data_IF_128506936813
#
_entry.id   IF_128506936813
#
_cell.length_a   1.000
_cell.length_b   1.000
_cell.length_c   1.000
_cell.angle_alpha   90.00
_cell.angle_beta   90.00
_cell.angle_gamma   90.00
#
_symmetry.space_group_name_H-M   'P 1'
#
loop_
_entity.id
_entity.type
_entity.pdbx_description
1 polymer ?
#
# COMPACT_ATOMS: atom_id res chain seq x y z
N UNK A 1 24.18 -9.36 -23.27
CA UNK A 1 24.64 -8.27 -23.47
C UNK A 1 22.70 -7.73 -23.60
N UNK A 2 22.34 -6.55 -22.91
CA UNK A 2 21.25 -6.07 -23.59
C UNK A 2 21.45 -5.27 -25.10
N UNK A 3 20.06 -5.36 -25.91
CA UNK A 3 20.24 -4.73 -27.51
C UNK A 3 19.89 -3.44 -26.54
N UNK A 4 20.64 -2.52 -26.85
CA UNK A 4 20.04 -0.86 -26.72
C UNK A 4 18.61 -0.73 -27.28
N UNK A 5 17.68 -0.05 -26.89
CA UNK A 5 16.42 -0.32 -27.18
C UNK A 5 17.07 1.19 -28.39
N UNK A 6 16.49 0.83 -29.56
CA UNK A 6 16.62 2.10 -30.13
C UNK A 6 16.04 3.23 -29.77
N UNK A 7 16.70 4.57 -29.13
CA UNK A 7 16.62 5.41 -28.84
C UNK A 7 15.53 6.54 -30.11
N UNK A 8 14.05 6.56 -30.17
CA UNK A 8 13.62 7.15 -31.04
C UNK A 8 13.69 8.70 -30.76
N UNK A 9 14.39 9.24 -31.47
CA UNK A 9 15.31 11.04 -31.88
C UNK A 9 13.59 11.54 -32.36
N UNK A 10 13.06 12.38 -31.01
CA UNK A 10 11.64 13.43 -31.44
C UNK A 10 11.82 14.57 -32.50
N UNK A 11 11.30 14.35 -33.46
CA UNK A 11 11.30 14.87 -34.25
C UNK A 11 10.79 16.51 -34.31
N UNK A 12 9.83 16.33 -33.41
CA UNK A 12 9.27 17.91 -32.59
C UNK A 12 9.14 17.72 -31.27
N UNK A 13 8.90 18.94 -30.83
CA UNK A 13 8.58 19.26 -29.31
C UNK A 13 7.00 18.70 -28.82
N UNK A 14 6.33 18.00 -29.85
CA UNK A 14 5.11 17.42 -29.15
C UNK A 14 5.54 16.42 -28.97
N UNK A 15 6.29 15.84 -29.62
CA UNK A 15 6.47 14.07 -29.85
C UNK A 15 7.83 14.23 -28.25
N UNK A 16 8.46 15.16 -28.16
CA UNK A 16 9.49 14.72 -27.20
C UNK A 16 8.34 15.05 -25.45
N UNK A 17 7.74 15.73 -25.49
CA UNK A 17 6.97 15.83 -24.41
C UNK A 17 5.89 14.68 -24.23
N UNK A 18 5.48 14.08 -25.12
CA UNK A 18 5.10 12.23 -25.25
C UNK A 18 5.88 11.42 -24.99
N UNK A 19 7.37 11.83 -25.23
CA UNK A 19 7.86 10.14 -24.37
C UNK A 19 8.79 10.50 -23.64
N UNK A 20 9.01 12.09 -22.88
CA UNK A 20 9.20 11.91 -21.54
C UNK A 20 7.88 11.74 -20.50
N UNK A 21 6.69 12.34 -21.00
CA UNK A 21 6.01 11.55 -19.88
C UNK A 21 5.51 10.23 -19.74
N UNK A 22 6.25 9.34 -21.18
CA UNK A 22 6.20 7.80 -20.73
C UNK A 22 7.40 7.36 -20.04
N UNK A 23 8.33 8.03 -20.18
CA UNK A 23 9.95 7.78 -19.36
C UNK A 23 9.46 7.65 -17.79
N UNK A 24 10.12 6.78 -17.57
CA UNK A 24 10.06 6.46 -15.51
C UNK A 24 10.17 7.64 -14.66
N UNK A 25 9.73 7.98 -13.47
CA UNK A 25 9.50 9.07 -13.09
C UNK A 25 9.66 8.88 -11.67
N UNK A 26 9.85 9.50 -10.89
CA UNK A 26 10.44 9.42 -9.15
C UNK A 26 8.81 9.58 -9.04
N UNK A 27 7.52 10.48 -9.38
CA UNK A 27 6.49 10.01 -9.21
C UNK A 27 5.54 9.78 -10.39
N UNK A 28 5.17 8.64 -10.32
CA UNK A 28 4.47 8.00 -11.01
C UNK A 28 3.12 8.61 -11.54
N UNK A 29 2.68 8.73 -13.03
CA UNK A 29 1.47 9.03 -13.34
C UNK A 29 0.93 8.15 -13.12
N UNK A 30 -0.76 8.49 -12.66
CA UNK A 30 -1.72 7.99 -12.34
C UNK A 30 -1.88 6.33 -13.48
N UNK A 31 -2.38 5.26 -12.90
CA UNK A 31 -2.21 4.14 -14.02
C UNK A 31 -3.49 4.06 -14.92
N UNK A 32 -3.22 4.07 -16.58
CA UNK A 32 -4.16 4.25 -17.63
C UNK A 32 -4.51 2.75 -17.94
N UNK A 33 -6.17 2.29 -17.83
CA UNK A 33 -6.48 0.70 -17.56
C UNK A 33 -6.44 0.50 -19.53
N UNK A 34 -6.29 -0.14 -20.00
CA UNK A 34 -6.73 -0.67 -21.71
C UNK A 34 -8.06 -1.63 -21.34
N UNK A 35 -8.91 -1.53 -21.99
CA UNK A 35 -10.29 -3.06 -22.07
C UNK A 35 -9.81 -3.52 -23.35
N UNK A 36 -9.80 -4.61 -23.58
CA UNK A 36 -9.97 -5.19 -24.96
C UNK A 36 -11.08 -6.55 -24.75
N UNK A 37 -11.59 -7.03 -25.89
CA UNK A 37 -12.36 -8.16 -25.98
C UNK A 37 -11.42 -8.89 -26.98
N UNK A 38 -11.57 -10.66 -26.44
CA UNK A 38 -11.57 -11.51 -27.63
C UNK A 38 -12.70 -11.66 -28.55
N UNK A 39 -12.40 -12.36 -29.38
CA UNK A 39 -13.27 -13.47 -30.40
C UNK A 39 -14.01 -13.82 -29.71
N UNK A 40 -14.78 -14.59 -29.21
CA UNK A 40 -15.37 -14.88 -28.32
C UNK A 40 -15.78 -14.13 -27.01
N UNK A 41 -16.03 -12.88 -26.95
CA UNK A 41 -16.58 -12.36 -26.23
C UNK A 41 -17.86 -11.95 -25.67
N UNK A 42 -18.06 -12.81 -24.92
CA UNK A 42 -20.14 -12.89 -24.36
C UNK A 42 -20.57 -11.12 -23.91
N UNK A 43 -22.29 -11.01 -24.28
CA UNK A 43 -22.73 -9.78 -23.98
C UNK A 43 -22.60 -9.54 -22.91
N UNK A 44 -22.50 -10.16 -21.75
CA UNK A 44 -22.50 -9.92 -20.37
C UNK A 44 -21.49 -9.28 -19.90
N UNK A 45 -20.11 -10.19 -20.81
CA UNK A 45 -18.63 -9.14 -20.33
C UNK A 45 -18.49 -8.01 -21.37
N UNK A 46 -19.40 -7.90 -22.51
CA UNK A 46 -19.37 -6.49 -22.87
C UNK A 46 -19.55 -5.55 -21.98
N UNK A 47 -20.61 -6.03 -21.53
CA UNK A 47 -21.70 -4.89 -20.29
C UNK A 47 -20.49 -4.78 -19.24
N UNK A 48 -20.02 -5.71 -18.70
CA UNK A 48 -19.37 -5.31 -17.48
C UNK A 48 -17.92 -4.60 -17.96
N UNK A 49 -17.13 -4.81 -18.99
CA UNK A 49 -16.49 -3.86 -19.62
C UNK A 49 -16.45 -3.04 -19.63
N UNK A 50 -18.01 -2.32 -20.10
CA UNK A 50 -18.33 -1.28 -20.36
C UNK A 50 -18.50 -0.21 -19.08
N UNK A 51 -19.04 -1.12 -17.62
CA UNK A 51 -19.38 -0.24 -16.75
C UNK A 51 -18.19 -0.36 -15.59
N UNK A 52 -17.64 -1.40 -15.83
CA UNK A 52 -15.69 -0.92 -15.42
C UNK A 52 -15.20 0.07 -15.78
N UNK A 53 -15.28 0.54 -17.44
CA UNK A 53 -14.76 1.95 -18.05
C UNK A 53 -15.05 3.02 -17.40
N UNK A 54 -16.63 2.83 -17.78
CA UNK A 54 -17.27 4.23 -17.17
C UNK A 54 -16.79 4.61 -15.18
N UNK A 55 -16.60 3.52 -14.42
CA UNK A 55 -16.17 3.67 -13.01
C UNK A 55 -14.57 4.51 -13.24
N UNK A 56 -13.38 4.08 -14.21
CA UNK A 56 -12.30 4.21 -14.69
C UNK A 56 -12.03 5.44 -15.53
N UNK A 57 -12.89 6.65 -15.70
CA UNK A 57 -12.75 7.50 -16.59
C UNK A 57 -11.92 8.34 -15.70
N UNK A 58 -11.24 9.49 -15.94
CA UNK A 58 -10.55 9.72 -17.49
C UNK A 58 -9.83 8.44 -17.70
N UNK A 59 -8.71 7.56 -16.46
CA UNK A 59 -7.85 6.93 -17.01
C UNK A 59 -8.24 5.87 -18.09
N UNK A 60 -8.94 5.28 -18.73
CA UNK A 60 -9.59 4.26 -19.33
C UNK A 60 -9.72 4.27 -20.96
N UNK A 61 -8.57 3.35 -21.52
CA UNK A 61 -8.91 3.01 -23.24
C UNK A 61 -9.51 1.96 -23.32
N UNK A 62 -10.80 1.84 -24.20
CA UNK A 62 -11.43 0.63 -24.59
C UNK A 62 -11.21 0.66 -26.23
N UNK A 63 -10.83 -0.89 -26.51
CA UNK A 63 -10.60 -0.99 -28.07
C UNK A 63 -12.37 -1.93 -28.52
N UNK A 64 -12.42 -1.32 -29.53
CA UNK A 64 -13.99 -1.72 -30.16
C UNK A 64 -13.82 -3.43 -30.96
N UNK A 65 -12.08 -3.18 -31.45
CA UNK A 65 -12.11 -4.48 -32.49
C UNK A 65 -11.95 -5.81 -31.03
N UNK A 66 -11.98 -6.78 -32.08
CA UNK A 66 -11.89 -8.04 -31.38
C UNK A 66 -10.66 -8.54 -31.70
N UNK A 67 -9.58 -9.18 -30.59
CA UNK A 67 -8.45 -9.69 -30.71
C UNK A 67 -8.48 -11.18 -30.26
N UNK A 68 -7.37 -11.85 -31.35
CA UNK A 68 -7.37 -13.54 -31.14
C UNK A 68 -6.22 -13.38 -30.10
N UNK A 69 -6.24 -13.40 -28.79
CA UNK A 69 -5.22 -13.31 -27.97
C UNK A 69 -5.72 -14.57 -27.20
N UNK A 70 -4.64 -15.44 -26.03
CA UNK A 70 -5.07 -16.52 -25.29
C UNK A 70 -4.20 -16.18 -24.06
N UNK A 71 -4.11 -14.90 -23.13
CA UNK A 71 -3.33 -14.70 -21.85
C UNK A 71 -2.86 -15.31 -21.68
N UNK A 72 -3.31 -16.63 -20.96
CA UNK A 72 -2.44 -17.46 -20.53
C UNK A 72 -1.43 -18.35 -21.38
N UNK A 73 -1.57 -18.55 -22.30
CA UNK A 73 -1.00 -19.10 -23.38
C UNK A 73 0.42 -18.43 -24.62
N UNK A 74 0.22 -16.68 -24.50
CA UNK A 74 0.97 -16.35 -25.30
C UNK A 74 0.21 -14.42 -25.09
N UNK A 75 1.78 -13.63 -24.14
CA UNK A 75 1.43 -12.54 -23.55
C UNK A 75 2.04 -11.39 -24.49
N UNK A 76 2.61 -11.42 -25.35
CA UNK A 76 3.15 -10.57 -26.39
C UNK A 76 2.73 -9.38 -27.34
N UNK A 77 1.36 -9.77 -27.72
CA UNK A 77 0.19 -8.91 -28.13
C UNK A 77 -0.30 -7.92 -26.84
N UNK A 78 -0.26 -8.66 -25.84
CA UNK A 78 -0.83 -7.56 -24.93
C UNK A 78 0.47 -7.05 -24.36
N UNK A 79 1.72 -7.69 -24.32
CA UNK A 79 2.89 -6.62 -23.95
C UNK A 79 2.90 -5.58 -25.38
N UNK A 80 3.01 -5.70 -25.71
CA UNK A 80 2.90 -4.46 -27.44
C UNK A 80 1.55 -3.48 -27.24
N UNK A 81 0.49 -4.18 -26.61
CA UNK A 81 -0.20 -3.26 -26.32
C UNK A 81 -0.40 -2.07 -25.30
N UNK A 82 0.13 -2.94 -24.13
CA UNK A 82 0.60 -2.02 -22.99
C UNK A 82 1.77 -1.01 -23.51
N UNK A 83 2.71 -1.22 -24.18
CA UNK A 83 3.60 -0.40 -24.63
C UNK A 83 3.07 0.55 -25.31
N UNK A 84 2.22 0.08 -26.46
CA UNK A 84 1.74 1.15 -27.53
C UNK A 84 1.22 2.04 -27.14
N UNK A 85 0.09 1.92 -26.06
CA UNK A 85 -1.12 2.52 -25.44
C UNK A 85 -0.27 2.93 -23.91
N UNK A 86 0.86 3.21 -23.77
CA UNK A 86 1.48 3.28 -22.18
C UNK A 86 0.47 3.17 -21.77
N UNK A 87 -0.16 1.82 -21.43
CA UNK A 87 -1.39 1.07 -20.20
C UNK A 87 -0.94 0.12 -19.44
N UNK A 88 -0.67 0.32 -18.15
CA UNK A 88 -0.25 -0.40 -16.76
C UNK A 88 -1.38 -1.53 -16.75
N UNK A 89 -2.38 -1.13 -16.99
CA UNK A 89 -3.21 -2.15 -16.22
C UNK A 89 -4.07 -2.24 -17.82
N UNK A 90 -4.45 -3.69 -17.73
CA UNK A 90 -5.52 -4.37 -18.57
C UNK A 90 -6.13 -5.01 -18.31
N UNK A 91 -7.56 -4.94 -18.92
CA UNK A 91 -8.73 -5.68 -18.81
C UNK A 91 -9.22 -6.46 -19.84
N UNK A 92 -9.21 -7.78 -20.41
CA UNK A 92 -9.42 -8.38 -21.12
C UNK A 92 -11.06 -9.57 -21.04
N UNK A 93 -11.42 -9.28 -21.98
CA UNK A 93 -12.81 -10.02 -21.88
C UNK A 93 -13.05 -11.00 -22.89
N UNK A 94 -13.75 -12.46 -22.31
CA UNK A 94 -13.34 -13.76 -23.34
C UNK A 94 -14.68 -14.17 -22.65
N UNK A 95 -15.10 -15.32 -23.41
CA UNK A 95 -16.25 -16.14 -22.94
C UNK A 95 -15.81 -17.52 -23.65
N UNK A 96 -15.92 -18.73 -23.11
CA UNK A 96 -16.20 -19.98 -23.44
C UNK A 96 -16.77 -21.22 -22.31
N UNK A 97 -17.26 -22.44 -22.75
CA UNK A 97 -17.69 -22.96 -22.17
C UNK A 97 -17.17 -23.48 -20.76
N UNK A 98 -16.50 -23.99 -20.43
CA UNK A 98 -15.19 -24.33 -19.65
C UNK A 98 -15.29 -22.44 -18.71
N UNK A 99 -15.09 -21.50 -19.73
CA UNK A 99 -14.59 -20.55 -18.50
C UNK A 99 -16.01 -19.20 -18.87
N UNK A 100 -17.09 -19.51 -18.64
CA UNK A 100 -17.97 -18.17 -18.95
C UNK A 100 -17.83 -16.82 -18.73
N UNK A 101 -18.28 -15.68 -19.47
CA UNK A 101 -18.41 -14.68 -18.95
C UNK A 101 -16.99 -13.93 -18.27
N UNK A 102 -15.98 -14.38 -18.66
CA UNK A 102 -14.69 -14.31 -18.19
C UNK A 102 -13.93 -13.05 -18.42
N UNK A 103 -13.27 -12.19 -17.40
CA UNK A 103 -12.59 -10.90 -17.20
C UNK A 103 -11.46 -11.62 -17.12
N UNK A 104 -9.97 -11.08 -17.90
CA UNK A 104 -8.92 -11.14 -17.10
C UNK A 104 -8.28 -9.95 -17.10
N UNK A 105 -8.17 -9.40 -15.61
CA UNK A 105 -7.19 -8.47 -15.03
C UNK A 105 -5.69 -8.69 -15.05
N UNK A 106 -5.36 -7.81 -15.75
CA UNK A 106 -3.32 -8.19 -15.76
C UNK A 106 -3.11 -6.29 -15.49
N UNK A 107 -1.76 -6.90 -14.66
CA UNK A 107 -1.16 -5.11 -14.63
C UNK A 107 0.76 -5.69 -15.03
N UNK A 108 0.61 -4.49 -15.97
CA UNK A 108 2.18 -4.44 -16.37
C UNK A 108 3.51 -3.94 -15.49
N UNK A 109 4.63 -4.29 -16.05
CA UNK A 109 5.52 -3.74 -15.27
C UNK A 109 6.72 -3.44 -16.49
N UNK A 110 7.02 -2.83 -16.94
CA UNK A 110 7.96 -1.98 -18.02
C UNK A 110 7.47 -2.74 -19.21
N UNK A 111 6.02 -2.77 -19.29
CA UNK A 111 5.31 -3.19 -20.49
C UNK A 111 5.16 -4.69 -20.41
N UNK A 112 5.75 -5.58 -19.34
CA UNK A 112 5.69 -6.65 -19.59
C UNK A 112 4.73 -6.93 -18.49
N UNK A 113 4.32 -8.49 -18.64
CA UNK A 113 2.65 -9.00 -17.54
C UNK A 113 3.60 -9.44 -16.66
N UNK A 114 3.40 -8.77 -15.24
CA UNK A 114 3.21 -8.75 -13.96
C UNK A 114 3.11 -9.72 -13.38
N UNK A 115 1.40 -9.79 -13.11
CA UNK A 115 0.98 -10.95 -13.15
C UNK A 115 -0.73 -10.83 -13.86
N UNK A 116 -1.76 -11.79 -13.46
CA UNK A 116 -2.76 -11.96 -14.40
C UNK A 116 -3.53 -12.74 -13.28
N UNK A 117 -5.23 -12.52 -13.51
CA UNK A 117 -6.14 -13.00 -12.48
C UNK A 117 -7.52 -12.93 -13.35
N UNK A 118 -8.20 -13.98 -13.02
CA UNK A 118 -9.39 -14.13 -13.70
C UNK A 118 -10.62 -14.02 -13.20
N UNK A 119 -11.34 -13.88 -13.35
CA UNK A 119 -12.77 -13.56 -12.63
C UNK A 119 -13.83 -13.56 -13.47
N UNK A 120 -15.00 -14.90 -13.28
CA UNK A 120 -15.78 -14.93 -13.86
C UNK A 120 -16.98 -14.43 -13.76
N UNK A 121 -17.77 -13.79 -14.37
CA UNK A 121 -19.24 -13.09 -13.80
C UNK A 121 -20.64 -13.73 -13.62
N UNK A 122 -20.83 -14.12 -12.79
CA UNK A 122 -22.20 -14.66 -12.51
C UNK A 122 -23.71 -13.98 -13.15
N UNK A 123 -23.68 -14.67 -14.41
CA UNK A 123 -24.73 -14.09 -14.67
C UNK A 123 -26.39 -13.62 -14.43
N UNK A 124 -26.17 -14.45 -13.29
CA UNK A 124 -27.98 -14.49 -12.40
C UNK A 124 -28.09 -12.74 -12.13
N UNK A 125 -27.28 -12.63 -11.13
CA UNK A 125 -26.97 -11.47 -10.09
C UNK A 125 -25.89 -10.14 -10.40
N UNK A 126 -26.21 -10.83 -11.85
CA UNK A 126 -25.33 -9.33 -12.45
C UNK A 126 -26.13 -7.94 -12.73
N UNK A 127 -25.90 -6.84 -12.95
CA UNK A 127 -26.76 -5.69 -12.99
C UNK A 127 -26.04 -4.94 -13.63
N UNK A 128 -26.15 -3.92 -14.57
CA UNK A 128 -25.42 -3.00 -15.29
C UNK A 128 -25.54 -2.14 -14.29
N UNK A 129 -24.65 -0.73 -14.89
CA UNK A 129 -24.85 0.85 -14.16
C UNK A 129 -26.09 1.66 -14.52
N UNK A 130 -27.05 1.14 -15.60
CA UNK A 130 -27.89 1.98 -16.13
C UNK A 130 -29.27 1.01 -15.45
N UNK A 131 -29.20 -0.24 -15.10
CA UNK A 131 -30.56 -0.80 -14.04
C UNK A 131 -30.83 0.05 -12.86
N UNK A 132 -29.53 0.80 -12.72
CA UNK A 132 -29.78 1.57 -11.11
C UNK A 132 -30.31 2.47 -12.18
N UNK A 133 -31.76 3.40 -11.72
CA UNK A 133 -32.47 4.36 -11.73
C UNK A 133 -31.84 6.16 -10.97
N UNK A 134 -30.96 5.85 -10.09
CA UNK A 134 -30.54 6.43 -9.07
C UNK A 134 -29.15 7.72 -9.90
N UNK A 135 -29.61 8.54 -8.89
CA UNK A 135 -28.53 9.58 -9.56
C UNK A 135 -26.95 8.69 -9.63
N UNK A 136 -25.73 8.92 -10.35
CA UNK A 136 -24.62 8.58 -10.37
C UNK A 136 -23.52 9.30 -9.96
N UNK A 137 -22.29 9.01 -9.39
CA UNK A 137 -21.58 9.69 -9.07
C UNK A 137 -20.85 10.70 -10.14
N UNK A 138 -20.09 11.98 -9.98
CA UNK A 138 -19.46 12.12 -11.13
C UNK A 138 -18.69 11.61 -11.41
N UNK A 139 -18.24 12.12 -12.53
CA UNK A 139 -16.83 11.25 -13.65
C UNK A 139 -15.77 11.78 -12.46
N UNK A 140 -14.40 10.65 -12.97
CA UNK A 140 -13.74 11.22 -12.16
C UNK A 140 -13.18 11.34 -10.94
N UNK A 141 -14.29 11.25 -9.87
CA UNK A 141 -14.01 11.33 -8.75
C UNK A 141 -13.09 10.04 -8.04
N UNK A 142 -12.08 10.36 -7.26
CA UNK A 142 -12.09 9.17 -6.14
C UNK A 142 -12.77 8.60 -5.54
N UNK A 143 -13.04 6.93 -5.82
CA UNK A 143 -13.62 5.72 -4.94
C UNK A 143 -13.64 5.89 -3.40
N UNK A 144 -14.32 5.77 -2.75
CA UNK A 144 -13.98 4.78 -1.34
C UNK A 144 -13.62 3.65 -1.64
N UNK A 145 -12.57 2.65 -1.10
CA UNK A 145 -12.92 1.67 -0.92
C UNK A 145 -12.70 1.07 0.10
N UNK A 146 -13.41 -0.05 0.17
CA UNK A 146 -13.95 -1.27 1.24
C UNK A 146 -13.97 -2.83 0.83
N UNK A 147 -12.74 -3.21 1.81
CA UNK A 147 -12.51 -4.82 1.36
C UNK A 147 -13.42 -5.66 2.65
N UNK A 148 -13.98 -6.64 2.99
CA UNK A 148 -14.61 -7.32 4.07
C UNK A 148 -14.76 -8.68 3.34
N UNK A 149 -14.10 -9.61 4.86
CA UNK A 149 -13.89 -10.65 4.70
C UNK A 149 -12.32 -10.87 4.83
N UNK A 150 -12.08 -12.60 5.57
CA UNK A 150 -10.72 -12.76 5.63
C UNK A 150 -9.90 -13.22 4.50
N UNK A 151 -10.43 -13.67 3.82
CA UNK A 151 -9.73 -14.31 2.52
C UNK A 151 -9.05 -13.14 1.89
N UNK A 152 -9.56 -11.68 1.85
CA UNK A 152 -8.56 -10.22 1.33
C UNK A 152 -7.07 -9.83 2.24
N UNK A 153 -7.24 -10.95 3.68
CA UNK A 153 -6.64 -10.41 4.65
C UNK A 153 -5.42 -11.91 5.05
N UNK A 154 -5.35 -12.94 4.06
CA UNK A 154 -4.36 -13.82 4.39
C UNK A 154 -3.00 -13.60 4.49
N UNK A 155 -2.10 -14.07 5.33
CA UNK A 155 -0.77 -13.89 5.13
C UNK A 155 0.05 -14.37 4.01
N UNK A 156 -0.73 -15.08 3.61
CA UNK A 156 -0.19 -16.32 2.33
C UNK A 156 -0.59 -15.93 0.89
N UNK A 157 -0.16 -14.82 0.13
CA UNK A 157 -0.79 -14.65 -0.89
C UNK A 157 -1.14 -15.84 -2.15
N UNK A 158 -2.30 -15.16 -2.42
CA UNK A 158 -3.67 -16.11 -2.90
C UNK A 158 -4.53 -15.74 -3.80
N UNK A 159 -5.70 -15.75 -4.85
CA UNK A 159 -5.90 -15.30 -5.13
C UNK A 159 -7.31 -13.60 -4.67
N UNK A 160 -7.45 -13.72 -3.70
CA UNK A 160 -8.14 -12.86 -3.30
C UNK A 160 -7.31 -11.37 -2.53
N UNK A 161 -6.28 -12.05 -1.99
CA UNK A 161 -5.27 -10.68 -1.72
C UNK A 161 -4.32 -9.86 -2.91
N UNK A 162 -4.33 -10.98 -4.00
CA UNK A 162 -3.85 -10.34 -5.41
C UNK A 162 -5.21 -9.56 -5.84
N UNK A 163 -6.61 -10.29 -5.62
CA UNK A 163 -7.76 -9.43 -6.18
C UNK A 163 -7.70 -7.85 -5.29
N UNK A 164 -7.63 -7.49 -4.39
CA UNK A 164 -7.58 -6.57 -3.12
C UNK A 164 -6.25 -5.89 -3.77
N UNK A 165 -5.23 -6.36 -3.72
CA UNK A 165 -3.94 -5.97 -4.47
C UNK A 165 -4.29 -5.10 -5.92
N UNK A 166 -4.78 -5.73 -6.64
CA UNK A 166 -5.17 -5.44 -7.86
C UNK A 166 -6.12 -4.42 -8.30
N UNK A 167 -7.60 -4.69 -7.11
CA UNK A 167 -8.37 -3.10 -7.06
C UNK A 167 -8.35 -2.30 -6.42
N UNK A 168 -7.20 -2.25 -5.71
CA UNK A 168 -6.81 -0.63 -4.75
C UNK A 168 -6.10 -0.01 -5.99
N UNK A 169 -4.88 -0.81 -6.68
CA UNK A 169 -4.47 -0.06 -7.74
C UNK A 169 -5.35 0.14 -8.69
N UNK A 170 -6.25 -0.54 -9.24
CA UNK A 170 -7.14 -0.36 -10.70
C UNK A 170 -8.01 0.81 -9.90
N UNK A 171 -8.40 0.93 -8.73
CA UNK A 171 -9.45 2.32 -8.84
C UNK A 171 -8.87 3.29 -7.73
N UNK A 172 -7.61 3.13 -7.36
CA UNK A 172 -7.05 4.42 -6.46
C UNK A 172 -6.93 6.07 -7.24
N UNK A 173 -7.10 5.19 -8.76
CA UNK A 173 -6.67 7.24 -9.18
C UNK A 173 -5.05 7.91 -9.08
N UNK A 174 -5.47 8.87 -9.27
CA UNK A 174 -3.99 10.30 -8.93
C UNK A 174 -3.82 9.60 -7.36
N UNK A 175 -2.47 9.99 -6.89
CA UNK A 175 -1.97 10.33 -5.85
C UNK A 175 -2.70 11.68 -5.66
N UNK A 176 -3.14 11.88 -4.37
CA UNK A 176 -3.50 13.36 -3.79
C UNK A 176 -2.68 13.46 -2.13
N UNK A 177 -3.01 14.49 -1.50
CA UNK A 177 -2.12 14.84 -0.44
C UNK A 177 -3.41 15.41 0.07
N UNK A 178 -4.76 16.05 -0.60
CA UNK A 178 -5.97 15.98 0.67
C UNK A 178 -6.90 15.65 -0.56
N UNK A 179 -8.01 15.67 0.19
CA UNK A 179 -9.39 15.29 -0.63
C UNK A 179 -10.51 16.23 -0.10
N UNK A 180 -11.15 16.43 -1.37
CA UNK A 180 -12.60 17.49 -1.21
C UNK A 180 -13.33 16.77 -0.70
N UNK A 181 -14.15 17.14 0.67
CA UNK A 181 -15.54 16.20 1.15
C UNK A 181 -16.09 16.51 0.74
N UNK A 182 -16.73 16.97 -0.52
CA UNK A 182 -17.82 17.10 -1.66
C UNK A 182 -17.61 15.81 -2.69
N UNK A 183 -16.74 15.98 -2.39
CA UNK A 183 -15.66 14.84 -3.60
C UNK A 183 -15.95 13.07 -3.34
N UNK A 184 -16.46 13.05 -1.78
CA UNK A 184 -16.80 11.73 -1.35
C UNK A 184 -17.94 11.17 -1.25
N UNK A 185 -18.29 10.80 -2.54
CA UNK A 185 -19.84 10.72 -3.29
C UNK A 185 -20.17 9.17 -3.15
N UNK A 186 -18.91 7.99 -3.22
CA UNK A 186 -19.94 7.07 -3.73
C UNK A 186 -18.31 6.25 -3.40
N UNK A 187 -18.69 4.87 -2.52
CA UNK A 187 -17.50 3.48 -2.67
C UNK A 187 -17.61 2.44 -3.43
N UNK A 188 -16.70 1.80 -3.17
CA UNK A 188 -16.59 0.68 -4.20
C UNK A 188 -16.58 -0.92 -3.01
N UNK A 189 -17.03 -1.43 -3.03
CA UNK A 189 -17.20 -2.21 -1.98
C UNK A 189 -16.90 -3.90 -2.42
N UNK A 190 -15.88 -4.45 -1.61
CA UNK A 190 -15.84 -5.82 -2.22
C UNK A 190 -16.01 -6.89 -0.85
N UNK A 191 -16.81 -7.50 -0.80
CA UNK A 191 -16.89 -9.37 -0.08
C UNK A 191 -17.05 -10.15 -0.20
N UNK A 192 -16.20 -11.03 0.45
CA UNK A 192 -15.75 -12.10 0.11
C UNK A 192 -16.14 -13.29 1.52
N UNK A 193 -16.81 -14.18 1.23
CA UNK A 193 -17.02 -15.23 2.85
C UNK A 193 -16.17 -15.92 2.83
N UNK A 194 -15.96 -16.39 4.54
CA UNK A 194 -14.63 -17.15 4.23
C UNK A 194 -14.18 -18.11 3.64
N UNK A 195 -13.64 -18.75 3.29
CA UNK A 195 -13.20 -20.32 2.85
C UNK A 195 -13.56 -21.48 4.03
N UNK A 196 -14.17 -21.79 2.90
CA UNK A 196 -14.52 -23.09 3.95
C UNK A 196 -13.94 -24.44 3.42
N UNK A 197 -13.53 -25.48 4.41
CA UNK A 197 -12.75 -26.67 3.27
C UNK A 197 -13.77 -27.58 2.83
N UNK A 198 -13.32 -27.82 1.33
CA UNK A 198 -14.86 -28.79 0.88
C UNK A 198 -15.77 -28.21 0.40
N UNK A 199 -16.09 -26.67 0.03
CA UNK A 199 -16.70 -25.76 -0.68
C UNK A 199 -16.26 -25.54 -1.90
N UNK A 200 -16.77 -24.83 -2.85
CA UNK A 200 -15.98 -24.28 -3.87
C UNK A 200 -15.61 -22.82 -3.24
N UNK A 201 -14.30 -22.31 -4.25
CA UNK A 201 -13.85 -20.95 -3.82
C UNK A 201 -15.31 -19.87 -3.91
N UNK A 202 -14.91 -19.28 -2.76
CA UNK A 202 -15.88 -18.15 -2.49
C UNK A 202 -16.24 -16.95 -3.42
N UNK A 203 -17.10 -16.51 -3.91
CA UNK A 203 -17.58 -15.37 -4.84
C UNK A 203 -16.81 -14.33 -4.28
N UNK A 204 -16.53 -13.33 -4.95
CA UNK A 204 -15.97 -12.01 -4.67
C UNK A 204 -17.61 -10.93 -5.58
N UNK A 205 -17.96 -10.26 -4.25
CA UNK A 205 -18.97 -9.63 -4.60
C UNK A 205 -18.51 -8.18 -4.46
N UNK A 206 -18.61 -7.73 -6.03
CA UNK A 206 -18.58 -6.41 -5.68
C UNK A 206 -20.19 -5.40 -5.80
N UNK A 207 -20.06 -4.37 -5.41
CA UNK A 207 -20.96 -3.53 -5.28
C UNK A 207 -20.48 -2.20 -5.56
N UNK A 208 -21.48 -0.96 -5.89
CA UNK A 208 -21.11 0.11 -6.28
C UNK A 208 -22.30 1.08 -5.26
N UNK A 209 -21.80 2.16 -4.39
CA UNK A 209 -23.07 2.38 -3.62
C UNK A 209 -22.73 4.06 -3.48
N UNK A 210 -23.24 4.97 -3.84
CA UNK A 210 -23.80 6.19 -3.27
C UNK A 210 -23.70 6.64 -2.00
N UNK A 211 -23.41 7.77 -1.29
CA UNK A 211 -22.91 7.54 0.05
C UNK A 211 -24.76 9.06 -0.11
N UNK A 212 -25.37 8.66 1.22
CA UNK A 212 -26.17 9.88 1.13
C UNK A 212 -25.99 10.31 3.31
N UNK A 213 -25.53 11.09 3.24
CA UNK A 213 -25.37 11.84 4.59
C UNK A 213 -26.35 12.59 4.96
N UNK A 214 -26.88 11.73 6.27
CA UNK A 214 -28.17 12.55 7.20
C UNK A 214 -27.36 13.03 8.45
N UNK A 215 -28.34 13.93 9.15
CA UNK A 215 -28.29 14.90 10.61
C UNK A 215 -28.21 13.86 11.55
N UNK A 216 -27.37 13.80 11.94
CA UNK A 216 -27.26 12.48 13.43
C UNK A 216 -27.58 13.29 14.50
N UNK A 217 -27.18 14.77 14.82
CA UNK A 217 -27.26 15.29 16.56
C UNK A 217 -25.49 15.22 16.60
N UNK A 218 -24.50 14.42 16.18
CA UNK A 218 -23.47 14.90 16.15
C UNK A 218 -22.44 15.35 15.46
N UNK A 219 -21.27 15.45 15.63
CA UNK A 219 -20.38 15.99 14.78
C UNK A 219 -20.29 15.50 13.77
N UNK A 220 -19.96 14.09 13.50
CA UNK A 220 -20.09 12.95 12.30
C UNK A 220 -21.38 12.49 12.13
N UNK A 221 -22.09 12.90 10.77
CA UNK A 221 -23.15 12.21 9.87
C UNK A 221 -23.46 10.99 10.03
N UNK A 222 -24.91 10.87 9.94
CA UNK A 222 -25.26 9.39 9.87
C UNK A 222 -24.78 8.93 8.29
N UNK A 223 -24.81 7.77 7.71
CA UNK A 223 -24.23 7.33 6.45
C UNK A 223 -25.14 6.54 6.13
N UNK A 224 -25.50 7.01 5.30
CA UNK A 224 -26.70 5.46 4.45
C UNK A 224 -25.81 5.65 3.03
N UNK A 225 -26.34 4.74 2.60
CA UNK A 225 -26.25 4.05 0.90
C UNK A 225 -27.11 3.51 0.40
N UNK A 226 -27.03 3.91 -0.95
CA UNK A 226 -27.99 3.61 -2.21
C UNK A 226 -26.87 3.10 -3.15
N UNK A 227 -27.64 1.56 -3.55
CA UNK A 227 -26.58 1.12 -4.43
C UNK A 227 -26.99 1.61 -6.01
N UNK A 228 -25.77 1.80 -6.83
CA UNK A 228 -25.77 2.43 -7.78
C UNK A 228 -25.23 1.62 -8.77
N UNK A 229 -24.77 0.77 -8.54
CA UNK A 229 -24.20 -0.58 -9.52
C UNK A 229 -22.77 0.07 -10.35
N UNK A 230 -21.88 -0.68 -10.55
CA UNK A 230 -22.47 -2.16 -11.17
C UNK A 230 -22.43 -2.90 -9.78
N UNK A 231 -23.71 -4.03 -10.34
CA UNK A 231 -23.56 -5.66 -9.06
C UNK A 231 -22.29 -6.39 -10.30
N UNK A 232 -21.53 -7.09 -9.78
CA UNK A 232 -20.96 -8.21 -9.93
C UNK A 232 -20.43 -8.76 -9.19
N UNK A 233 -20.82 -10.39 -9.09
CA UNK A 233 -20.42 -11.45 -8.65
C UNK A 233 -19.54 -11.92 -9.37
N UNK A 234 -18.23 -12.27 -8.55
CA UNK A 234 -16.76 -12.75 -9.45
C UNK A 234 -16.55 -14.28 -8.97
N UNK A 235 -16.90 -14.98 -9.58
CA UNK A 235 -16.57 -16.58 -9.49
C UNK A 235 -14.67 -16.63 -9.73
N UNK A 236 -13.77 -16.92 -8.74
CA UNK A 236 -12.06 -17.09 -9.07
C UNK A 236 -11.68 -18.22 -10.23
N UNK A 237 -10.88 -17.66 -11.15
CA UNK A 237 -10.40 -18.56 -11.78
C UNK A 237 -8.75 -18.60 -11.83
N UNK A 238 -8.06 -18.43 -12.95
CA UNK A 238 -6.78 -18.64 -13.25
C UNK A 238 -5.97 -17.74 -12.26
N UNK A 239 -4.83 -17.69 -11.56
CA UNK A 239 -3.75 -17.18 -11.55
C UNK A 239 -2.05 -17.23 -12.58
N UNK A 240 -2.04 -16.00 -12.32
CA UNK A 240 -0.61 -16.01 -12.92
C UNK A 240 0.32 -15.24 -11.90
N UNK A 241 0.90 -15.33 -10.95
CA UNK A 241 1.44 -14.80 -10.06
C UNK A 241 3.41 -14.13 -10.64
N UNK A 242 3.59 -13.02 -9.86
CA UNK A 242 4.88 -12.18 -10.80
C UNK A 242 5.57 -13.00 -10.11
N UNK A 243 6.86 -13.05 -10.94
CA UNK A 243 8.09 -13.63 -10.58
C UNK A 243 8.74 -12.46 -9.65
N UNK A 244 8.97 -13.51 -8.38
CA UNK A 244 9.89 -13.04 -7.40
C UNK A 244 10.87 -11.99 -7.80
N UNK A 245 11.90 -11.85 -8.76
CA UNK A 245 12.80 -10.70 -8.79
C UNK A 245 11.60 -9.78 -9.26
N UNK A 246 11.01 -9.99 -10.31
CA UNK A 246 9.98 -8.84 -11.18
C UNK A 246 9.44 -7.93 -10.03
N UNK A 247 8.33 -8.74 -9.36
CA UNK A 247 7.98 -8.35 -7.87
C UNK A 247 8.61 -7.22 -6.97
N UNK A 248 10.06 -7.85 -6.89
CA UNK A 248 10.91 -7.35 -5.75
C UNK A 248 11.41 -5.98 -6.58
N UNK A 249 11.23 -5.55 -7.77
CA UNK A 249 11.70 -4.52 -8.76
C UNK A 249 11.07 -3.63 -9.04
N UNK A 250 9.50 -4.11 -9.12
CA UNK A 250 8.15 -3.41 -9.16
C UNK A 250 7.75 -2.72 -7.45
N UNK A 251 8.34 -3.48 -6.61
CA UNK A 251 7.94 -2.87 -5.36
C UNK A 251 9.34 -2.09 -4.47
N UNK A 252 10.04 -1.86 -5.20
CA UNK A 252 11.42 -0.52 -5.08
C UNK A 252 10.97 0.72 -5.01
N UNK A 253 11.39 1.09 -3.31
CA UNK A 253 10.96 2.57 -3.59
C UNK A 253 12.34 3.24 -4.05
N UNK A 254 12.19 4.90 -4.75
CA UNK A 254 13.12 5.51 -4.94
C UNK A 254 14.04 5.86 -4.06
N UNK A 255 15.34 6.28 -4.09
CA UNK A 255 16.08 6.17 -3.26
C UNK A 255 15.90 8.02 -2.78
N UNK A 256 15.22 9.11 -4.03
CA UNK A 256 15.00 10.60 -3.28
C UNK A 256 13.87 10.63 -2.76
N UNK A 257 12.98 9.84 -2.70
CA UNK A 257 11.76 9.94 -1.76
C UNK A 257 12.16 9.64 -0.09
N UNK A 258 13.24 8.17 0.02
CA UNK A 258 13.44 7.96 1.19
C UNK A 258 14.39 8.95 2.01
N UNK A 259 13.92 9.64 3.02
CA UNK A 259 14.80 10.70 3.38
C UNK A 259 15.64 9.81 4.45
N UNK A 260 16.91 10.67 3.80
CA UNK A 260 18.22 9.93 4.84
C UNK A 260 18.33 11.08 5.95
N UNK A 261 17.58 10.17 7.28
CA UNK A 261 17.67 10.35 8.33
C UNK A 261 19.06 10.16 9.04
N UNK A 262 19.94 11.46 9.46
CA UNK A 262 21.23 11.52 10.22
C UNK A 262 20.91 11.72 11.32
N UNK A 263 22.10 10.49 12.21
CA UNK A 263 21.65 10.17 13.43
C UNK A 263 21.90 11.57 14.15
N UNK A 264 21.38 11.99 14.62
CA UNK A 264 21.54 13.10 15.98
C UNK A 264 21.63 14.40 15.28
N UNK A 265 20.68 14.72 14.18
CA UNK A 265 20.51 15.38 13.20
C UNK A 265 18.97 15.75 13.16
N UNK A 266 18.28 16.80 13.70
CA UNK A 266 16.99 17.28 13.72
C UNK A 266 16.71 18.28 13.15
N UNK A 267 15.27 18.37 12.28
CA UNK A 267 15.44 19.86 11.81
C UNK A 267 14.06 20.20 12.53
N UNK A 268 14.27 21.47 13.25
CA UNK A 268 12.75 21.94 14.28
C UNK A 268 11.53 22.38 13.57
N UNK A 269 10.79 23.11 13.41
CA UNK A 269 9.61 23.62 13.51
C UNK A 269 9.77 24.96 12.60
N UNK A 270 10.50 25.08 12.91
CA UNK A 270 11.15 27.21 12.37
C UNK A 270 12.21 26.65 11.51
N UNK A 271 12.41 24.75 10.75
CA UNK A 271 13.04 24.66 9.68
C UNK A 271 15.05 24.85 9.82
N UNK A 272 15.16 24.70 11.24
CA UNK A 272 16.59 25.24 12.13
C UNK A 272 17.29 23.05 12.01
N UNK A 273 18.40 23.32 11.66
CA UNK A 273 19.05 21.73 12.07
C UNK A 273 19.59 22.07 13.48
N UNK A 274 19.00 20.88 14.77
CA UNK A 274 19.32 21.19 15.49
C UNK A 274 20.00 19.69 15.61
N UNK A 275 21.60 19.73 16.09
CA UNK A 275 22.29 18.63 16.27
C UNK A 275 21.93 18.08 18.41
N UNK A 276 22.00 16.67 18.29
CA UNK A 276 21.91 16.09 19.57
C UNK A 276 22.91 15.58 20.04
N UNK A 277 23.79 16.24 21.30
CA UNK A 277 25.06 15.49 21.89
C UNK A 277 24.29 15.01 22.89
N UNK A 278 25.05 14.03 22.53
CA UNK A 278 24.52 12.78 24.07
C UNK A 278 26.00 12.74 24.97
N UNK A 279 26.15 13.54 25.76
CA UNK A 279 27.02 13.31 27.03
C UNK A 279 26.65 12.44 27.52
N UNK A 280 28.13 11.29 27.92
CA UNK A 280 27.57 9.90 28.78
C UNK A 280 27.54 10.60 30.05
N UNK A 281 27.48 9.36 31.02
CA UNK A 281 27.22 9.59 32.49
C UNK A 281 28.78 10.11 33.10
N UNK A 282 28.93 11.47 33.18
CA UNK A 282 30.04 11.46 34.10
C UNK A 282 30.47 10.89 35.76
N UNK A 283 31.27 9.92 35.86
CA UNK A 283 30.99 9.01 36.85
C UNK A 283 32.81 9.71 37.45
N UNK A 284 32.32 10.62 38.63
CA UNK A 284 32.95 11.29 39.70
C UNK A 284 33.63 10.71 40.54
N UNK A 285 33.33 9.04 41.04
CA UNK A 285 33.98 8.36 41.77
C UNK A 285 35.65 7.93 41.75
N UNK A 286 35.93 8.56 40.36
CA UNK A 286 37.30 8.20 39.93
C UNK A 286 38.09 9.83 40.01
N UNK A 287 37.40 10.70 40.57
CA UNK A 287 38.01 12.01 40.35
C UNK A 287 38.69 12.34 42.10
N UNK A 288 39.99 11.52 42.17
CA UNK A 288 40.67 11.87 43.11
C UNK A 288 40.80 13.31 43.43
N UNK A 289 40.53 13.84 44.09
CA UNK A 289 40.72 15.58 44.68
C UNK A 289 42.23 15.29 44.81
N UNK A 290 42.81 16.34 44.93
CA UNK A 290 44.31 17.27 45.48
C UNK A 290 43.64 17.09 46.98
N UNK A 291 44.74 16.28 47.62
CA UNK A 291 44.79 16.47 49.15
C UNK A 291 45.97 17.06 49.52
N UNK A 292 44.93 18.63 49.67
CA UNK A 292 45.71 19.57 50.26
C UNK A 292 45.61 19.28 52.02
N UNK A 293 46.93 20.12 52.33
CA UNK A 293 47.22 19.99 53.47
C UNK A 293 45.97 20.10 54.95
N UNK A 294 45.64 21.01 54.37
CA UNK A 294 43.83 21.35 55.90
C UNK A 294 43.25 20.19 55.77
N UNK A 295 43.26 19.23 54.29
CA UNK A 295 42.07 17.98 54.22
C UNK A 295 42.80 16.82 54.58
N UNK A 296 44.22 17.12 55.17
CA UNK A 296 44.74 15.74 56.09
C UNK A 296 44.38 16.05 57.73
N UNK A 297 43.21 14.96 57.79
CA UNK A 297 43.26 14.42 59.63
C UNK A 297 44.87 14.87 59.85
N UNK A 298 45.02 15.61 60.35
CA UNK A 298 46.19 15.81 61.58
C UNK A 298 45.70 14.31 62.85
N UNK A 299 47.23 14.58 63.22
CA UNK A 299 47.30 12.96 64.34
C UNK A 299 46.84 13.22 65.21
N UNK A 300 46.48 14.53 65.51
CA UNK A 300 46.00 14.85 66.98
C UNK A 300 44.20 14.29 66.77
N UNK A 301 43.72 14.64 65.85
CA UNK A 301 42.17 14.79 65.37
C UNK A 301 41.82 12.87 65.53
N UNK A 302 43.29 12.22 64.87
CA UNK A 302 42.68 11.07 65.08
C UNK A 302 43.23 10.18 66.29
N UNK A 303 43.57 10.97 67.45
CA UNK A 303 44.07 10.34 68.74
C UNK A 303 42.68 10.68 69.91
N UNK A 304 41.99 12.31 69.11
CA UNK A 304 41.03 12.25 69.98
C UNK A 304 39.52 11.28 69.60
N UNK A 305 39.45 11.28 68.17
CA UNK A 305 38.31 10.16 68.01
C UNK A 305 38.09 8.68 68.62
N UNK A 306 39.43 8.48 68.86
CA UNK A 306 40.40 7.23 69.65
C UNK A 306 39.67 6.69 71.12
N UNK A 307 39.79 7.74 71.57
CA UNK A 307 39.68 8.10 73.32
C UNK A 307 38.09 8.02 73.35
N UNK A 308 37.20 8.17 72.27
CA UNK A 308 35.72 8.86 72.94
C UNK A 308 34.67 8.26 72.07
N UNK A 309 34.81 7.14 71.77
CA UNK A 309 34.16 5.90 70.78
C UNK A 309 33.39 5.11 71.48
N UNK A 310 32.87 4.69 73.09
CA UNK A 310 32.17 4.12 73.79
C UNK A 310 30.55 4.44 73.97
N UNK A 311 30.10 3.50 73.44
CA UNK A 311 28.51 3.49 73.69
C UNK A 311 28.00 4.74 72.91
N UNK A 312 26.68 4.51 71.81
CA UNK A 312 25.81 5.27 71.59
C UNK A 312 24.82 4.80 70.14
N UNK A 313 24.49 3.18 70.68
CA UNK A 313 22.93 3.15 70.17
C UNK A 313 22.38 3.30 69.08
N UNK A 314 22.17 1.91 68.44
CA UNK A 314 21.33 1.12 66.62
C UNK A 314 19.75 2.28 67.19
N UNK A 315 19.65 2.99 66.50
CA UNK A 315 18.16 3.35 65.91
C UNK A 315 17.98 3.03 65.03
N UNK A 316 17.29 1.56 64.59
CA UNK A 316 16.40 1.46 63.35
C UNK A 316 15.78 2.62 62.83
N UNK A 317 15.63 3.43 61.63
CA UNK A 317 14.44 3.45 60.80
C UNK A 317 14.49 3.06 59.38
N UNK A 318 13.59 1.75 58.98
CA UNK A 318 13.52 1.59 58.09
C UNK A 318 12.58 2.63 56.87
N UNK A 319 13.25 2.63 56.04
CA UNK A 319 12.29 2.92 54.55
C UNK A 319 12.38 2.20 53.69
N UNK A 320 11.64 1.38 53.66
CA UNK A 320 10.98 0.81 52.42
C UNK A 320 10.30 1.39 51.05
N UNK A 321 10.70 1.44 49.68
CA UNK A 321 10.10 1.40 48.84
C UNK A 321 10.40 1.66 47.41
N UNK A 322 10.30 0.26 46.87
CA UNK A 322 10.16 0.10 44.93
C UNK A 322 11.59 0.68 44.46
N UNK A 323 12.03 0.12 44.02
CA UNK A 323 11.94 -0.58 42.41
C UNK A 323 13.13 -1.27 42.02
N UNK A 324 12.98 -2.33 41.89
CA UNK A 324 13.87 -3.44 41.06
C UNK A 324 12.89 -4.12 39.85
N UNK A 325 12.92 -4.02 39.00
CA UNK A 325 13.09 -4.52 37.42
C UNK A 325 13.08 -3.80 36.56
N UNK A 326 14.24 -3.65 35.96
CA UNK A 326 14.49 -4.00 34.69
C UNK A 326 16.68 -4.10 33.97
N UNK A 327 16.69 -5.26 34.22
CA UNK A 327 18.31 -5.33 33.45
C UNK A 327 18.29 -5.11 32.12
N UNK A 328 19.24 -4.79 31.43
CA UNK A 328 19.57 -4.88 30.30
C UNK A 328 20.63 -6.11 29.86
N UNK A 329 20.42 -6.69 29.21
CA UNK A 329 21.40 -7.62 28.83
C UNK A 329 22.81 -6.90 28.52
N UNK A 330 24.01 -7.48 28.69
CA UNK A 330 25.21 -7.26 28.36
C UNK A 330 25.50 -8.25 26.53
N UNK A 331 25.14 -7.55 25.35
CA UNK A 331 25.93 -8.23 24.28
C UNK A 331 27.11 -7.23 24.18
N UNK A 332 28.27 -8.43 23.79
CA UNK A 332 29.43 -8.34 23.50
C UNK A 332 29.86 -7.23 22.38
N UNK A 333 30.53 -6.02 22.24
CA UNK A 333 31.24 -5.64 21.20
C UNK A 333 31.59 -6.70 20.66
N UNK A 334 31.46 -7.37 19.17
CA UNK A 334 32.52 -7.61 17.95
C UNK A 334 33.50 -6.80 17.35
N UNK A 335 34.68 -6.78 18.38
CA UNK A 335 36.00 -6.76 18.00
C UNK A 335 35.87 -6.44 16.15
N UNK A 336 36.85 -5.42 15.41
CA UNK A 336 37.14 -5.26 14.08
C UNK A 336 38.49 -5.85 14.16
N UNK A 337 38.43 -6.57 12.95
CA UNK A 337 39.67 -6.79 11.94
C UNK A 337 38.99 -6.78 10.13
#
# INVERSE_FOLDING_TARGET
MSIPLRQIKPKSARTKRALEKREAQVHENPKTTLFLRGTSCSQIAQYALADLKQLKEPLAIKFNKKNDIHPFENTDSLEFFSEKNDASLMVFGHHSKKRPHGLTFMRFFQWKVLDMLELYIDPNTFRQLNQFKNKKAAVGLKPMLSFSGTPFESPVPNAYTQAKSYFTDFFRGGDAQSVDVEGLQFMIHFSAKDEVDGEPKPAIHMRVYLIRTKRSGQKLPRVEVEETGPRIDFRVGRVKEADESMMKDALKKPKQLEPKTKKNIETDIMGDKVGRVHVGKQDLNQLQTRKMKGLKRSKEDVEEESEDGGTMIEDEISDEEMDEDLAPETHPKRARV
#
